data_IF_201958987021
#
_entry.id   IF_201958987021
#
_cell.length_a   1.000
_cell.length_b   1.000
_cell.length_c   1.000
_cell.angle_alpha   90.00
_cell.angle_beta   90.00
_cell.angle_gamma   90.00
#
_symmetry.space_group_name_H-M   'P 1'
#
loop_
_entity.id
_entity.type
_entity.pdbx_description
1 polymer ?
#
# COMPACT_ATOMS: atom_id res chain seq x y z
N UNK A 1 -21.29 -17.81 -12.27
CA UNK A 1 -20.27 -17.15 -12.21
C UNK A 1 -19.72 -16.46 -11.08
N UNK A 2 -18.82 -17.37 -9.91
CA UNK A 2 -19.00 -17.64 -8.63
C UNK A 2 -17.73 -16.91 -8.17
N UNK A 3 -17.21 -16.15 -9.01
CA UNK A 3 -15.50 -15.46 -8.41
C UNK A 3 -15.87 -13.74 -8.23
N UNK A 4 -16.80 -13.16 -8.43
CA UNK A 4 -16.98 -11.83 -8.15
C UNK A 4 -16.86 -11.29 -6.76
N UNK A 5 -17.71 -12.18 -5.75
CA UNK A 5 -17.45 -11.87 -4.34
C UNK A 5 -16.11 -12.06 -3.08
N UNK A 6 -15.39 -13.06 -3.98
CA UNK A 6 -14.01 -12.94 -3.14
C UNK A 6 -12.65 -11.67 -3.43
N UNK A 7 -13.56 -11.63 -4.75
CA UNK A 7 -12.09 -10.90 -5.44
C UNK A 7 -12.28 -9.21 -4.39
N UNK A 8 -13.76 -8.66 -4.65
CA UNK A 8 -13.95 -7.70 -3.69
C UNK A 8 -13.32 -7.44 -2.22
N UNK A 9 -13.88 -8.38 -1.86
CA UNK A 9 -13.92 -8.93 -0.20
C UNK A 9 -12.19 -8.68 0.06
N UNK A 10 -11.24 -9.08 -0.50
CA UNK A 10 -9.93 -9.05 -0.52
C UNK A 10 -9.28 -7.69 -1.47
N UNK A 11 -9.85 -7.13 -2.36
CA UNK A 11 -9.49 -5.74 -2.61
C UNK A 11 -9.68 -4.80 -1.41
N UNK A 12 -11.08 -5.43 -0.76
CA UNK A 12 -11.12 -3.97 0.24
C UNK A 12 -10.35 -4.31 1.87
N UNK A 13 -10.06 -5.42 2.13
CA UNK A 13 -8.60 -5.73 2.98
C UNK A 13 -7.63 -5.55 3.14
N UNK A 14 -7.10 -5.87 1.61
CA UNK A 14 -5.65 -5.50 1.04
C UNK A 14 -5.66 -3.82 1.10
N UNK A 15 -6.88 -2.76 0.62
CA UNK A 15 -6.87 -1.36 0.38
C UNK A 15 -6.72 -0.92 1.91
N UNK A 16 -7.61 -1.62 2.80
CA UNK A 16 -7.33 -1.46 4.64
C UNK A 16 -6.00 -1.68 5.11
N UNK A 17 -5.04 -2.68 4.66
CA UNK A 17 -3.31 -2.74 5.16
C UNK A 17 -2.70 -1.50 4.43
N UNK A 18 -3.00 -1.69 3.24
CA UNK A 18 -2.09 -0.46 2.55
C UNK A 18 -2.58 0.88 3.50
N UNK A 19 -3.81 1.34 3.65
CA UNK A 19 -3.96 2.21 4.28
C UNK A 19 -3.10 2.76 5.78
N UNK A 20 -3.25 1.19 6.64
CA UNK A 20 -2.05 1.15 7.83
C UNK A 20 -0.66 1.17 7.57
N UNK A 21 -0.47 0.77 6.64
CA UNK A 21 0.86 0.99 6.26
C UNK A 21 1.41 2.20 5.75
N UNK A 22 1.24 2.78 5.12
CA UNK A 22 1.10 4.40 5.00
C UNK A 22 1.33 5.24 5.63
N UNK A 23 -0.12 5.30 6.90
CA UNK A 23 -0.02 6.07 7.93
C UNK A 23 1.23 5.61 9.04
N UNK A 24 1.36 4.37 9.33
CA UNK A 24 2.64 4.02 9.88
C UNK A 24 3.96 4.32 9.31
N UNK A 25 4.40 4.33 7.71
CA UNK A 25 5.11 4.54 7.08
C UNK A 25 5.54 6.05 7.76
N UNK A 26 4.60 6.96 7.25
CA UNK A 26 4.20 8.95 7.49
C UNK A 26 4.66 8.68 9.33
N UNK A 27 4.25 8.15 9.60
CA UNK A 27 4.40 8.46 11.67
C UNK A 27 5.85 8.24 11.66
N UNK A 28 6.81 6.75 11.23
CA UNK A 28 7.97 6.68 11.45
C UNK A 28 8.98 7.39 10.56
N UNK A 29 8.53 8.05 9.66
CA UNK A 29 9.45 9.39 8.73
C UNK A 29 9.24 10.15 9.68
N UNK A 30 8.06 10.92 9.99
CA UNK A 30 8.66 12.00 11.06
C UNK A 30 8.83 11.92 12.31
N UNK A 31 8.84 10.61 13.08
CA UNK A 31 9.72 9.89 13.72
C UNK A 31 11.55 10.12 14.01
N UNK A 32 11.95 10.03 12.80
CA UNK A 32 13.35 10.13 12.38
C UNK A 32 13.98 11.19 11.67
N UNK A 33 12.91 12.24 11.54
CA UNK A 33 12.58 13.52 10.75
C UNK A 33 13.29 14.82 11.98
N UNK A 34 14.53 14.93 11.68
CA UNK A 34 15.30 15.93 12.90
C UNK A 34 14.57 17.14 12.47
N UNK A 35 14.14 17.62 11.28
CA UNK A 35 13.82 18.57 10.31
C UNK A 35 12.61 18.51 9.90
N UNK A 36 11.51 19.15 9.78
CA UNK A 36 10.57 19.08 9.09
C UNK A 36 10.68 19.50 7.77
N UNK A 37 11.44 20.44 7.19
CA UNK A 37 11.70 20.19 5.31
C UNK A 37 12.22 19.03 4.65
N UNK A 38 12.84 18.18 5.58
CA UNK A 38 13.21 17.01 4.81
C UNK A 38 11.94 16.00 4.88
N UNK A 39 11.02 15.83 6.08
CA UNK A 39 9.69 15.38 6.11
C UNK A 39 9.29 15.35 4.66
N UNK A 40 8.61 16.52 4.35
CA UNK A 40 7.84 16.98 3.46
C UNK A 40 8.11 16.30 1.95
N UNK A 41 9.59 16.37 1.33
CA UNK A 41 10.13 15.73 0.19
C UNK A 41 9.76 14.51 0.86
N UNK A 42 10.16 13.52 1.55
CA UNK A 42 10.25 11.95 2.13
C UNK A 42 8.90 11.67 2.36
N UNK A 43 7.46 12.21 2.40
CA UNK A 43 6.52 12.20 2.44
C UNK A 43 5.75 12.02 0.85
N UNK A 44 6.36 13.12 -0.31
CA UNK A 44 5.87 13.31 -0.85
C UNK A 44 6.52 11.81 -2.17
N UNK A 45 7.56 11.93 -1.71
CA UNK A 45 8.37 10.48 -2.55
C UNK A 45 7.51 9.22 -2.00
N UNK A 46 7.35 8.88 -0.43
CA UNK A 46 6.56 7.66 0.02
C UNK A 46 5.03 7.72 -0.91
N UNK A 47 4.57 8.97 -0.98
CA UNK A 47 3.02 8.98 -1.42
C UNK A 47 3.53 8.40 -3.10
N UNK A 48 4.71 8.64 -3.61
CA UNK A 48 4.91 8.50 -5.11
C UNK A 48 4.85 6.88 -5.12
N UNK A 49 5.34 6.84 -4.78
CA UNK A 49 5.89 4.80 -4.40
C UNK A 49 4.75 4.11 -4.44
N UNK A 50 3.66 4.83 -3.76
CA UNK A 50 2.63 4.01 -3.20
C UNK A 50 1.76 4.56 -4.18
N UNK A 51 1.80 5.61 -4.64
CA UNK A 51 0.43 5.52 -6.17
C UNK A 51 1.28 4.86 -7.53
N UNK A 52 2.40 4.58 -7.74
CA UNK A 52 2.80 3.84 -8.49
C UNK A 52 2.45 2.25 -8.50
N UNK A 53 2.43 1.94 -7.38
CA UNK A 53 1.92 0.49 -7.01
C UNK A 53 0.08 0.00 -6.84
N UNK A 54 -0.17 1.16 -7.27
CA UNK A 54 -2.10 1.26 -6.61
C UNK A 54 -2.39 0.57 -7.64
N UNK A 55 -1.70 0.04 -8.99
CA UNK A 55 -2.49 -0.87 -10.28
C UNK A 55 -1.96 -2.35 -10.28
N UNK A 56 -0.73 -2.99 -8.92
CA UNK A 56 -0.42 -3.80 -9.27
C UNK A 56 -1.96 -4.57 -8.59
N UNK A 57 -2.35 -5.77 -9.03
CA UNK A 57 -3.27 -6.56 -8.95
C UNK A 57 -2.48 -7.56 -8.64
N UNK A 58 -2.32 -8.36 -7.52
CA UNK A 58 -1.65 -9.22 -7.03
C UNK A 58 -2.33 -10.71 -8.32
N UNK A 59 -2.05 -10.89 -9.05
CA UNK A 59 -2.22 -12.43 -9.80
C UNK A 59 -1.31 -13.16 -8.79
N UNK A 60 -1.87 -13.56 -7.52
CA UNK A 60 -1.55 -14.73 -6.56
C UNK A 60 -2.70 -15.63 -6.90
N UNK A 61 -2.53 -16.58 -7.80
CA UNK A 61 -3.83 -17.58 -8.20
C UNK A 61 -3.13 -18.45 -8.91
N UNK A 62 -2.02 -18.60 -9.61
CA UNK A 62 -1.27 -19.34 -10.34
C UNK A 62 -0.19 -19.80 -10.78
N UNK A 63 0.18 -19.77 -8.99
CA UNK A 63 1.06 -21.10 -8.70
C UNK A 63 0.36 -21.92 -7.02
N UNK A 64 -0.18 -22.83 -7.78
CA UNK A 64 -0.91 -23.91 -7.00
C UNK A 64 -1.08 -24.68 -8.03
N UNK A 65 -0.69 -25.15 -9.27
CA UNK A 65 -0.75 -26.33 -9.88
C UNK A 65 0.65 -27.15 -10.44
N UNK A 66 1.45 -27.42 -9.72
CA UNK A 66 1.28 -28.87 -10.40
C UNK A 66 2.74 -29.77 -9.02
#
# INVERSE_FOLDING_TARGET
MSGGFGYLAWRAAQKERVRILYRRALKDTLNWAVHRHLFYQDASELREKFEANRDVIRIFGLHFRS
#
